data_IF_867440904439
#
_entry.id   IF_867440904439
#
_cell.length_a   1.000
_cell.length_b   1.000
_cell.length_c   1.000
_cell.angle_alpha   90.00
_cell.angle_beta   90.00
_cell.angle_gamma   90.00
#
_symmetry.space_group_name_H-M   'P 1'
#
loop_
_entity.id
_entity.type
_entity.pdbx_description
1 polymer ?
#
# COMPACT_ATOMS: atom_id res chain seq x y z
N UNK A 1 4.40 -9.79 11.67
CA UNK A 1 4.07 -9.09 10.50
C UNK A 1 4.40 -7.85 10.55
N UNK A 2 4.86 -7.66 9.07
CA UNK A 2 6.13 -5.93 8.71
C UNK A 2 5.82 -5.62 7.52
N UNK A 3 4.30 -3.90 7.41
CA UNK A 3 4.25 -3.83 6.15
C UNK A 3 5.18 -2.74 5.78
N UNK A 4 5.89 -2.61 4.19
CA UNK A 4 6.46 -2.44 3.87
C UNK A 4 5.94 -1.19 2.68
N UNK A 5 5.17 0.35 3.17
CA UNK A 5 4.58 0.40 2.04
C UNK A 5 5.66 1.35 0.76
N UNK A 6 5.48 1.90 -0.04
CA UNK A 6 6.15 2.72 -0.70
C UNK A 6 7.53 2.04 -1.18
N UNK A 7 7.66 0.94 -1.14
CA UNK A 7 9.29 0.40 -1.08
C UNK A 7 9.81 0.65 -2.96
N UNK A 8 8.99 1.11 -3.87
CA UNK A 8 9.40 1.82 -4.69
C UNK A 8 10.26 3.25 -4.81
N UNK A 9 9.84 3.95 -3.75
CA UNK A 9 11.10 5.67 -3.38
C UNK A 9 12.36 5.43 -3.23
N UNK A 10 12.53 3.81 -2.63
CA UNK A 10 14.07 3.79 -2.23
C UNK A 10 14.48 2.91 -3.71
N UNK A 11 13.88 2.98 -4.67
CA UNK A 11 14.71 2.05 -5.33
C UNK A 11 15.08 3.48 -6.44
N UNK A 12 16.85 3.28 -7.47
CA UNK A 12 17.19 4.39 -7.94
C UNK A 12 17.07 4.02 -9.32
N UNK A 13 16.81 4.82 -10.45
CA UNK A 13 16.94 4.22 -11.73
C UNK A 13 18.08 4.21 -12.32
N UNK A 14 18.86 3.11 -12.81
CA UNK A 14 20.10 3.07 -13.26
C UNK A 14 20.74 3.93 -14.54
N UNK A 15 19.83 5.29 -14.57
CA UNK A 15 20.31 5.73 -16.09
C UNK A 15 20.47 7.06 -15.70
N UNK A 16 21.10 7.60 -14.60
CA UNK A 16 21.49 9.00 -14.13
C UNK A 16 22.56 8.58 -13.75
N UNK A 17 23.65 9.65 -14.23
CA UNK A 17 24.60 9.73 -13.28
C UNK A 17 24.54 10.58 -11.91
N UNK A 18 24.94 9.50 -10.72
CA UNK A 18 25.09 9.81 -9.51
C UNK A 18 24.85 11.01 -9.21
N UNK A 19 23.54 11.49 -8.60
CA UNK A 19 23.89 12.47 -8.05
C UNK A 19 23.91 12.69 -6.21
N UNK A 20 24.42 13.26 -5.43
CA UNK A 20 24.50 12.78 -4.60
C UNK A 20 23.04 12.29 -3.23
N UNK A 21 22.15 12.68 -3.74
CA UNK A 21 21.20 11.89 -3.37
C UNK A 21 20.92 10.44 -3.03
N UNK A 22 20.96 10.09 -4.38
CA UNK A 22 21.01 8.61 -4.50
C UNK A 22 22.08 7.48 -3.53
N UNK A 23 22.61 7.96 -2.55
CA UNK A 23 23.67 7.43 -1.70
C UNK A 23 22.43 6.51 -0.30
N UNK A 24 21.24 8.11 -0.42
CA UNK A 24 20.40 7.36 1.06
C UNK A 24 19.59 6.63 0.31
N UNK A 25 18.84 6.25 -0.51
CA UNK A 25 18.15 5.46 -1.18
C UNK A 25 18.62 4.50 -0.81
N UNK A 26 19.75 3.89 -1.51
CA UNK A 26 20.50 2.45 -1.42
C UNK A 26 21.04 2.36 -0.03
N UNK A 27 21.51 2.92 0.79
CA UNK A 27 21.80 2.84 1.93
C UNK A 27 20.43 2.28 2.61
N UNK A 28 19.33 2.99 2.46
CA UNK A 28 17.76 2.40 3.30
C UNK A 28 17.74 0.93 3.10
N UNK A 29 18.10 0.69 1.61
CA UNK A 29 17.58 -1.06 1.15
C UNK A 29 18.95 -1.71 1.83
N UNK A 30 19.94 -1.00 1.95
CA UNK A 30 21.35 -2.08 2.41
C UNK A 30 21.02 -2.57 3.92
N UNK A 31 20.04 -1.17 4.65
CA UNK A 31 20.28 -1.30 6.56
C UNK A 31 18.72 -2.10 6.24
N UNK A 32 17.94 -2.16 5.23
CA UNK A 32 16.70 -3.14 5.36
C UNK A 32 17.58 -4.96 5.48
N UNK A 33 18.48 -5.14 4.72
CA UNK A 33 18.95 -6.57 4.43
C UNK A 33 19.26 -7.13 5.64
N UNK A 34 20.16 -6.53 6.76
CA UNK A 34 19.59 -7.56 8.44
C UNK A 34 18.60 -7.95 8.82
N UNK A 35 18.03 -7.10 8.78
CA UNK A 35 16.34 -7.20 9.47
C UNK A 35 15.89 -8.68 8.33
N UNK A 36 15.40 -8.34 6.87
CA UNK A 36 14.91 -9.37 6.29
C UNK A 36 15.70 -10.55 6.37
N UNK A 37 17.17 -10.75 6.58
CA UNK A 37 17.86 -12.01 6.32
C UNK A 37 17.93 -12.96 7.91
N UNK A 38 17.44 -11.65 8.71
CA UNK A 38 17.29 -12.50 10.38
C UNK A 38 18.52 -11.93 11.21
N UNK A 39 17.61 -10.92 11.90
CA UNK A 39 19.00 -10.46 13.11
C UNK A 39 17.95 -10.46 14.49
N UNK A 40 18.94 -10.34 15.65
CA UNK A 40 18.42 -9.86 16.91
C UNK A 40 18.85 -8.39 17.20
N UNK A 41 17.34 -8.20 16.63
CA UNK A 41 17.32 -6.57 17.55
C UNK A 41 16.78 -5.95 19.03
N UNK A 42 18.06 -5.19 19.54
CA UNK A 42 17.66 -4.89 20.83
C UNK A 42 16.31 -3.64 21.11
N UNK A 43 15.68 -4.25 22.01
CA UNK A 43 14.35 -3.27 21.77
C UNK A 43 14.50 -3.02 23.60
N UNK A 44 13.29 -2.01 24.30
CA UNK A 44 13.07 -1.55 25.53
C UNK A 44 12.92 -2.83 26.46
N UNK A 45 12.12 -4.20 25.64
CA UNK A 45 11.42 -5.09 26.20
C UNK A 45 12.45 -6.35 25.76
N UNK A 46 13.38 -6.33 25.62
CA UNK A 46 14.26 -7.17 25.36
C UNK A 46 14.73 -7.34 23.44
N UNK A 47 15.53 -8.80 23.24
CA UNK A 47 15.95 -8.53 22.04
C UNK A 47 14.75 -9.36 21.40
N UNK A 48 14.45 -8.93 20.14
CA UNK A 48 13.79 -9.57 19.39
C UNK A 48 14.55 -10.25 18.36
N UNK A 49 14.48 -11.50 17.77
CA UNK A 49 14.85 -12.22 16.54
C UNK A 49 13.54 -11.42 15.45
N UNK A 50 14.16 -11.77 14.07
CA UNK A 50 13.79 -10.78 12.92
C UNK A 50 13.47 -12.54 11.65
N UNK A 51 14.15 -13.48 12.00
CA UNK A 51 14.23 -14.61 11.63
C UNK A 51 12.95 -15.15 11.13
N UNK A 52 12.04 -15.30 11.50
CA UNK A 52 10.18 -15.59 11.09
C UNK A 52 9.29 -14.51 11.29
N UNK A 53 9.87 -13.11 11.22
CA UNK A 53 8.80 -12.09 10.77
C UNK A 53 8.29 -12.34 9.37
N UNK A 54 7.60 -12.25 8.67
CA UNK A 54 7.25 -11.86 7.81
C UNK A 54 6.93 -10.58 6.99
N UNK A 55 7.72 -10.06 6.29
CA UNK A 55 7.30 -9.14 5.46
C UNK A 55 6.64 -9.01 4.06
N UNK A 56 6.02 -8.06 3.96
CA UNK A 56 5.43 -7.64 2.78
C UNK A 56 5.54 -6.39 2.54
N UNK A 57 6.03 -6.10 1.02
CA UNK A 57 6.60 -5.21 0.51
C UNK A 57 5.77 -4.25 -0.41
N UNK A 58 5.29 -3.49 -0.74
CA UNK A 58 4.33 -2.74 -1.57
C UNK A 58 4.68 -1.14 -2.35
N UNK A 59 4.54 -1.16 -3.47
CA UNK A 59 4.93 -0.53 -3.99
C UNK A 59 4.11 -0.02 -5.39
N UNK A 60 3.97 0.98 -6.37
CA UNK A 60 3.25 1.52 -7.20
C UNK A 60 3.79 1.52 -8.94
N UNK A 61 5.50 1.41 -8.65
CA UNK A 61 6.54 0.81 -9.81
C UNK A 61 6.14 1.87 -10.82
N UNK A 62 5.47 3.54 -10.48
CA UNK A 62 5.05 3.94 -11.89
C UNK A 62 6.62 4.24 -12.45
N UNK A 63 7.60 4.95 -11.80
CA UNK A 63 8.75 5.40 -12.99
C UNK A 63 10.13 4.30 -12.88
N UNK A 64 10.02 3.56 -11.78
CA UNK A 64 11.20 2.62 -11.66
C UNK A 64 10.34 0.84 -11.44
N UNK A 65 11.36 -0.05 -11.76
CA UNK A 65 10.74 -1.29 -11.68
C UNK A 65 11.45 -2.14 -10.70
N UNK A 66 10.32 -3.41 -10.32
CA UNK A 66 11.35 -4.34 -9.20
C UNK A 66 12.74 -4.61 -9.45
N UNK A 67 13.08 -4.72 -11.00
CA UNK A 67 14.60 -5.23 -10.79
C UNK A 67 15.72 -3.74 -10.66
N UNK A 68 15.39 -2.46 -10.34
CA UNK A 68 15.81 -1.56 -10.32
C UNK A 68 16.15 -1.41 -8.46
N UNK A 69 15.61 -2.53 -7.79
CA UNK A 69 16.20 -2.81 -5.95
C UNK A 69 17.28 -3.61 -5.74
N UNK A 70 17.99 -3.56 -5.53
CA UNK A 70 19.16 -4.36 -5.17
C UNK A 70 19.56 -5.76 -5.10
N UNK A 71 19.77 -6.42 -5.70
CA UNK A 71 20.06 -7.62 -6.14
C UNK A 71 19.69 -8.80 -4.61
N UNK A 72 20.66 -8.24 -3.48
CA UNK A 72 20.57 -8.94 -2.19
C UNK A 72 18.40 -9.11 -1.98
N UNK A 73 17.91 -7.71 -1.95
CA UNK A 73 16.58 -7.85 -1.63
C UNK A 73 15.52 -7.79 -2.30
N UNK A 74 15.77 -8.26 -3.81
CA UNK A 74 15.40 -9.08 -4.60
C UNK A 74 15.05 -10.76 -4.18
N UNK A 75 16.35 -11.28 -3.91
CA UNK A 75 16.47 -12.62 -3.64
C UNK A 75 15.72 -12.62 -2.00
N UNK A 76 15.62 -11.81 -1.75
CA UNK A 76 14.55 -11.43 0.12
C UNK A 76 13.56 -11.52 -0.51
N UNK A 77 12.60 -10.96 -1.64
CA UNK A 77 11.53 -10.85 -1.94
C UNK A 77 11.34 -11.99 -3.17
N UNK A 78 10.89 -12.99 -3.16
CA UNK A 78 10.86 -13.95 -3.67
C UNK A 78 9.77 -14.49 -4.63
N UNK A 79 8.59 -13.68 -3.40
CA UNK A 79 7.15 -14.29 -4.36
C UNK A 79 6.78 -12.86 -4.91
N UNK A 80 6.29 -12.54 -5.52
CA UNK A 80 5.88 -11.32 -6.45
C UNK A 80 4.24 -11.49 -6.92
N UNK A 81 3.32 -10.09 -6.90
CA UNK A 81 2.14 -10.16 -7.11
C UNK A 81 1.78 -9.00 -7.59
N UNK A 82 0.46 -9.17 -8.52
CA UNK A 82 0.44 -7.71 -9.07
C UNK A 82 -1.00 -7.27 -8.81
N UNK A 83 -1.81 -6.21 -8.32
CA UNK A 83 -2.87 -5.78 -8.15
C UNK A 83 -3.44 -5.14 -9.37
N UNK A 84 -4.63 -5.48 -9.79
CA UNK A 84 -5.36 -4.27 -10.84
C UNK A 84 -5.77 -3.76 -10.35
N UNK A 85 -5.94 -2.92 -10.88
CA UNK A 85 -6.75 -1.24 -10.61
C UNK A 85 -8.29 -1.53 -10.65
N UNK A 86 -8.82 -0.68 -9.62
CA UNK A 86 -10.14 -0.95 -9.23
C UNK A 86 -11.23 -0.13 -10.27
N UNK A 87 -11.90 -1.40 -10.34
CA UNK A 87 -13.32 -1.03 -11.75
C UNK A 87 -14.50 -0.16 -10.91
N UNK A 88 -15.42 0.81 -11.55
CA UNK A 88 -16.44 1.17 -10.85
C UNK A 88 -17.22 0.04 -10.42
N UNK A 89 -17.27 -0.83 -10.78
CA UNK A 89 -18.03 -2.09 -10.12
C UNK A 89 -17.43 -2.59 -8.80
N UNK A 90 -16.17 -2.35 -8.68
CA UNK A 90 -15.40 -2.84 -7.23
C UNK A 90 -15.61 -1.96 -6.79
N UNK A 91 -15.76 -0.65 -6.99
CA UNK A 91 -16.04 0.86 -5.54
C UNK A 91 -17.37 0.21 -5.18
N UNK A 92 -18.45 0.26 -5.97
CA UNK A 92 -20.16 -0.37 -5.46
C UNK A 92 -19.61 -1.47 -4.10
N UNK A 93 -19.06 -2.44 -4.48
CA UNK A 93 -18.55 -3.59 -3.96
C UNK A 93 -18.31 -2.96 -2.63
N UNK A 94 -16.90 -1.95 -3.09
CA UNK A 94 -16.43 -1.90 -1.36
C UNK A 94 -17.48 -1.25 -0.45
N UNK A 95 -18.46 -0.54 -1.42
CA UNK A 95 -19.82 0.34 -0.91
C UNK A 95 -20.22 -0.20 0.11
N UNK A 96 -20.41 -1.86 -0.18
CA UNK A 96 -21.65 -2.74 0.10
C UNK A 96 -21.47 -3.87 0.79
N UNK A 97 -20.37 -4.67 0.26
CA UNK A 97 -20.05 -5.74 0.75
C UNK A 97 -18.94 -5.81 2.12
N UNK A 98 -17.43 -5.11 2.14
CA UNK A 98 -17.15 -5.54 3.41
C UNK A 98 -17.39 -5.00 4.57
N UNK A 99 -17.25 -6.17 5.29
CA UNK A 99 -17.91 -5.23 6.98
C UNK A 99 -17.24 -4.38 7.09
N UNK A 100 -18.24 -3.14 7.89
CA UNK A 100 -17.92 -2.01 8.35
C UNK A 100 -17.22 -0.99 6.92
N UNK A 101 -18.42 -1.35 6.29
CA UNK A 101 -18.32 -0.24 4.94
C UNK A 101 -18.64 1.25 5.16
N UNK A 102 -18.09 2.24 4.33
CA UNK A 102 -18.43 3.54 4.75
C UNK A 102 -20.06 3.74 4.99
N UNK A 103 -20.77 2.60 3.82
CA UNK A 103 -22.39 3.33 4.11
C UNK A 103 -22.74 2.96 5.85
N UNK A 104 -22.43 1.53 6.18
CA UNK A 104 -22.87 1.53 7.90
C UNK A 104 -22.15 2.28 8.11
N UNK A 105 -21.03 2.50 8.56
CA UNK A 105 -20.51 3.34 9.43
C UNK A 105 -21.06 4.69 9.15
N UNK A 106 -21.67 5.38 8.23
CA UNK A 106 -22.07 6.45 8.37
C UNK A 106 -23.62 5.81 8.58
N UNK A 107 -24.21 5.21 8.44
CA UNK A 107 -25.57 5.12 8.90
C UNK A 107 -25.81 4.79 10.61
N UNK A 108 -24.53 3.92 10.42
CA UNK A 108 -24.29 4.26 12.11
C UNK A 108 -23.74 5.30 12.92
N UNK A 109 -22.99 5.98 12.42
CA UNK A 109 -22.95 7.68 13.06
C UNK A 109 -24.38 8.50 13.14
N UNK A 110 -24.89 8.33 12.44
CA UNK A 110 -26.24 9.37 12.04
C UNK A 110 -27.32 8.73 13.16
N UNK A 111 -27.15 7.84 13.54
CA UNK A 111 -28.20 6.75 14.61
C UNK A 111 -27.80 7.30 15.62
N UNK A 112 -26.14 7.85 15.92
CA UNK A 112 -26.54 8.14 17.89
C UNK A 112 -27.16 9.60 17.92
N UNK A 113 -27.36 10.45 17.07
CA UNK A 113 -28.35 11.36 16.94
C UNK A 113 -29.57 11.14 17.10
N UNK A 114 -29.89 9.86 16.54
CA UNK A 114 -31.54 9.51 16.31
C UNK A 114 -31.88 9.59 14.53
N UNK A 115 -30.88 9.94 13.97
CA UNK A 115 -31.04 10.45 12.54
C UNK A 115 -30.64 8.57 11.73
N UNK A 116 -31.83 8.46 11.35
CA UNK A 116 -32.12 7.45 10.31
C UNK A 116 -31.25 7.62 8.66
N UNK A 117 -30.29 7.37 8.52
CA UNK A 117 -30.28 7.39 6.99
C UNK A 117 -30.64 6.01 6.35
N UNK A 118 -30.84 6.52 5.06
CA UNK A 118 -30.66 5.76 3.61
C UNK A 118 -30.08 5.47 2.81
N UNK A 119 -29.53 4.55 1.91
CA UNK A 119 -28.47 4.81 0.64
C UNK A 119 -29.19 3.84 0.08
N UNK A 120 -30.04 4.70 -1.27
CA UNK A 120 -30.68 3.80 -2.28
C UNK A 120 -30.07 3.45 -3.24
N UNK A 121 -29.89 2.07 -4.08
CA UNK A 121 -28.50 1.53 -4.91
C UNK A 121 -28.15 2.34 -6.07
N UNK A 122 -29.34 3.07 -6.51
CA UNK A 122 -29.04 4.08 -7.62
C UNK A 122 -28.09 5.34 -7.10
N UNK A 123 -28.30 5.91 -5.77
CA UNK A 123 -27.42 6.67 -5.25
C UNK A 123 -26.11 6.14 -4.91
N UNK A 124 -26.17 4.82 -4.56
CA UNK A 124 -24.56 4.12 -4.20
C UNK A 124 -23.96 4.07 -5.49
N UNK A 125 -24.64 4.22 -6.62
CA UNK A 125 -24.10 3.39 -7.90
C UNK A 125 -23.63 4.69 -8.41
N UNK A 126 -24.28 6.03 -8.16
CA UNK A 126 -23.92 6.93 -8.62
C UNK A 126 -22.51 7.92 -7.93
N UNK A 127 -22.40 7.39 -6.30
CA UNK A 127 -21.13 7.69 -5.96
C UNK A 127 -19.90 6.87 -6.26
N UNK A 128 -20.13 5.59 -6.40
CA UNK A 128 -19.43 4.61 -7.30
C UNK A 128 -18.63 4.97 -8.44
N UNK A 129 -19.51 5.52 -9.06
CA UNK A 129 -19.14 6.11 -10.66
C UNK A 129 -18.40 7.53 -10.92
N UNK A 130 -18.56 8.22 -9.58
CA UNK A 130 -18.34 9.58 -9.59
C UNK A 130 -16.80 9.72 -8.77
N UNK A 131 -16.83 8.58 -7.84
CA UNK A 131 -15.20 8.28 -7.36
C UNK A 131 -14.37 7.83 -8.49
N UNK A 132 -14.95 6.59 -8.96
CA UNK A 132 -13.91 6.46 -10.65
C UNK A 132 -13.69 6.84 -11.21
N UNK A 133 -14.79 8.31 -12.10
CA UNK A 133 -14.56 9.27 -12.96
C UNK A 133 -13.39 10.32 -11.93
N UNK A 134 -13.16 10.31 -10.73
CA UNK A 134 -12.44 11.11 -9.96
C UNK A 134 -10.62 10.72 -9.93
N UNK A 135 -10.88 9.55 -9.56
CA UNK A 135 -9.65 8.55 -10.14
C UNK A 135 -9.07 8.11 -11.12
N UNK A 136 -9.85 8.20 -12.22
CA UNK A 136 -9.35 8.55 -13.41
C UNK A 136 -8.57 9.54 -13.77
N UNK A 137 -9.43 10.83 -13.94
CA UNK A 137 -8.98 12.24 -14.21
C UNK A 137 -8.30 13.48 -13.39
N UNK A 138 -8.51 13.13 -12.26
CA UNK A 138 -7.80 14.48 -11.27
C UNK A 138 -6.84 13.27 -10.44
N UNK A 139 -5.88 13.06 -10.81
CA UNK A 139 -4.47 12.50 -10.13
C UNK A 139 -4.92 11.30 -10.26
N UNK A 140 -3.74 9.99 -10.16
CA UNK A 140 -3.83 8.29 -9.60
C UNK A 140 -3.91 8.85 -8.01
N UNK A 141 -4.32 8.82 -7.09
CA UNK A 141 -4.18 9.32 -5.85
C UNK A 141 -5.04 7.59 -4.99
N UNK A 142 -4.63 6.65 -5.87
CA UNK A 142 -4.81 5.63 -5.20
C UNK A 142 -6.20 4.25 -5.31
N UNK A 143 -5.73 3.71 -5.89
CA UNK A 143 -6.21 2.14 -5.90
C UNK A 143 -6.32 1.30 -7.76
#
# INVERSE_FOLDING_TARGET
IVFVDEIDKICNSSKGFYHGSDASSEGVQRDLLPILEGSDVSTKHGNVNTDHILFICSGAFHSVKPGDMLAELQGRLPVRVTLSALTEHDFVRILTEPHHNLIEQHKALLQTEGITLDFPEDGIKEIARIAFDLNTHVENIGA
#
